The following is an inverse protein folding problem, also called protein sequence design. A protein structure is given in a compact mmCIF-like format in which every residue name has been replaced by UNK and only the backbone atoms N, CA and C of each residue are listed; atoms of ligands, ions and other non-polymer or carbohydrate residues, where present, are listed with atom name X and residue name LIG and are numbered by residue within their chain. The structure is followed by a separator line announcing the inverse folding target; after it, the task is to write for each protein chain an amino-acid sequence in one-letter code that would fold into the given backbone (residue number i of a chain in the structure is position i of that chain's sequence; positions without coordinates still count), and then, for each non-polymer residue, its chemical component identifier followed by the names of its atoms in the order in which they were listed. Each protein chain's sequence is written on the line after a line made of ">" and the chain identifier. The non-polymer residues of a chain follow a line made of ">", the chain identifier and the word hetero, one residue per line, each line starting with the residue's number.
data_IF_693631681511
#
_entry.id   IF_693631681511
#
_cell.length_a   1.000
_cell.length_b   1.000
_cell.length_c   1.000
_cell.angle_alpha   90.00
_cell.angle_beta   90.00
_cell.angle_gamma   90.00
#
_symmetry.space_group_name_H-M   'P 1'
#
loop_
_entity.id
_entity.type
_entity.pdbx_description
1 polymer ?
#
# COMPACT_ATOMS: atom_id res chain seq x y z
N UNK A 1 59.39 14.48 13.98
CA UNK A 1 58.05 13.20 13.99
C UNK A 1 57.10 14.29 14.09
N UNK A 2 55.73 13.45 13.79
CA UNK A 2 55.76 12.87 12.82
C UNK A 2 54.83 12.78 11.75
N UNK A 3 54.41 11.60 11.06
CA UNK A 3 54.32 12.45 9.84
C UNK A 3 52.56 12.01 9.07
N UNK A 4 51.91 12.77 10.29
CA UNK A 4 50.47 12.41 10.13
C UNK A 4 49.21 13.49 9.96
N UNK A 5 50.20 14.84 9.76
CA UNK A 5 48.57 15.94 9.25
C UNK A 5 48.90 16.56 8.16
N UNK A 6 49.36 15.29 6.72
CA UNK A 6 48.23 15.88 5.85
C UNK A 6 46.85 14.34 5.36
N UNK A 7 46.32 14.69 5.75
CA UNK A 7 45.20 14.75 4.80
C UNK A 7 43.57 15.28 5.41
N UNK A 8 44.01 16.72 5.39
CA UNK A 8 42.40 17.43 5.50
C UNK A 8 41.49 17.00 4.55
N UNK A 9 40.01 16.86 4.84
CA UNK A 9 38.62 16.99 4.34
C UNK A 9 37.60 16.83 5.41
N UNK A 10 36.96 18.05 5.05
CA UNK A 10 35.75 18.51 6.20
C UNK A 10 34.85 17.55 6.00
N UNK A 11 34.46 17.00 7.74
CA UNK A 11 33.07 16.51 7.11
C UNK A 11 32.05 18.12 7.04
N UNK A 12 31.51 17.75 6.12
CA UNK A 12 30.05 18.51 5.94
C UNK A 12 28.85 17.38 6.30
N UNK A 13 27.98 17.87 7.07
CA UNK A 13 26.87 17.07 7.49
C UNK A 13 25.74 16.90 6.31
N UNK A 14 26.00 15.52 6.07
CA UNK A 14 25.00 15.38 5.03
C UNK A 14 23.47 14.84 5.47
N UNK A 15 22.68 15.60 5.11
CA UNK A 15 20.82 15.03 5.57
C UNK A 15 20.66 13.76 5.41
N UNK A 16 20.55 13.11 5.84
CA UNK A 16 19.73 11.84 5.34
C UNK A 16 18.09 11.87 4.99
N UNK A 17 17.97 12.30 4.07
CA UNK A 17 16.53 12.92 3.26
C UNK A 17 16.54 12.46 2.15
N UNK A 18 16.80 11.36 1.97
CA UNK A 18 16.49 10.75 -0.23
C UNK A 18 16.11 9.24 0.30
N UNK A 19 14.92 9.08 0.39
CA UNK A 19 13.53 8.29 0.04
C UNK A 19 13.43 8.85 -1.36
N UNK A 20 14.32 8.47 -2.49
CA UNK A 20 14.26 8.51 -3.47
C UNK A 20 13.66 7.20 -4.24
N UNK A 21 12.03 7.35 -4.90
CA UNK A 21 11.47 6.31 -5.35
C UNK A 21 12.39 5.65 -6.24
N UNK A 22 12.79 4.34 -5.92
CA UNK A 22 13.37 3.75 -7.32
C UNK A 22 12.77 3.81 -8.39
N UNK A 23 13.20 4.47 -9.56
CA UNK A 23 13.08 4.82 -10.80
C UNK A 23 13.35 3.63 -11.31
N UNK A 24 12.96 2.61 -11.79
CA UNK A 24 12.91 1.29 -12.07
C UNK A 24 12.84 1.83 -13.82
N UNK A 25 13.99 1.74 -13.92
CA UNK A 25 13.95 1.49 -15.59
C UNK A 25 13.40 0.02 -16.34
N UNK A 26 11.94 0.19 -16.79
CA UNK A 26 11.39 -0.92 -17.81
C UNK A 26 11.78 -0.81 -18.64
N UNK A 27 12.41 -2.48 -19.02
CA UNK A 27 12.34 -2.41 -20.80
C UNK A 27 10.85 -2.35 -21.22
N UNK A 28 11.08 -1.31 -21.89
CA UNK A 28 9.55 -1.47 -22.80
C UNK A 28 8.94 -2.54 -23.82
N UNK A 29 7.90 -3.48 -23.37
CA UNK A 29 6.89 -4.88 -23.93
C UNK A 29 6.83 -4.16 -25.05
N UNK A 30 6.15 -4.92 -25.95
CA UNK A 30 5.62 -4.24 -26.82
C UNK A 30 4.35 -4.36 -26.99
N UNK A 31 3.55 -3.20 -27.01
CA UNK A 31 2.15 -3.08 -26.27
C UNK A 31 1.95 -2.42 -25.26
N UNK A 32 3.05 -1.99 -24.35
CA UNK A 32 2.88 -0.97 -23.33
C UNK A 32 1.83 0.26 -23.94
N UNK A 33 1.24 0.56 -23.00
CA UNK A 33 0.98 2.39 -23.11
C UNK A 33 1.61 3.24 -22.28
N UNK A 34 1.69 4.69 -22.48
CA UNK A 34 2.56 5.34 -21.37
C UNK A 34 2.10 6.69 -21.69
N UNK A 35 1.74 7.24 -20.08
CA UNK A 35 1.31 8.49 -20.54
C UNK A 35 2.85 9.51 -19.99
N UNK A 36 3.43 10.51 -20.69
CA UNK A 36 4.33 10.99 -21.12
C UNK A 36 4.10 12.28 -19.87
N UNK A 37 4.91 13.01 -18.84
CA UNK A 37 5.06 14.11 -18.21
C UNK A 37 6.55 14.97 -19.18
N UNK A 38 6.09 16.02 -19.66
CA UNK A 38 7.43 16.44 -20.87
C UNK A 38 8.47 16.28 -20.44
N UNK A 39 9.63 15.86 -21.57
CA UNK A 39 10.98 15.57 -21.49
C UNK A 39 11.91 14.67 -20.51
N UNK A 40 10.88 13.96 -19.91
CA UNK A 40 11.73 12.13 -19.76
C UNK A 40 10.79 11.63 -19.02
N UNK A 41 10.07 11.22 -18.46
CA UNK A 41 8.96 10.06 -17.88
C UNK A 41 8.13 9.73 -18.20
N UNK A 42 7.82 8.53 -18.80
CA UNK A 42 6.70 8.00 -18.82
C UNK A 42 6.17 7.17 -17.79
N UNK A 43 4.79 6.98 -17.83
CA UNK A 43 4.19 6.15 -16.70
C UNK A 43 3.24 5.07 -17.28
N UNK A 44 3.47 4.04 -16.93
CA UNK A 44 2.84 2.95 -17.62
C UNK A 44 1.58 2.80 -16.99
N UNK A 45 0.79 2.95 -17.72
CA UNK A 45 -0.82 2.86 -18.10
C UNK A 45 -1.26 0.91 -17.85
N UNK A 46 -1.43 1.07 -16.13
CA UNK A 46 -1.86 -0.62 -16.06
C UNK A 46 -3.48 -0.72 -16.39
N UNK A 47 -3.95 0.06 -16.09
CA UNK A 47 -5.50 -0.33 -16.48
C UNK A 47 -5.67 0.74 -17.80
N UNK A 48 -6.13 0.19 -18.84
CA UNK A 48 -6.87 0.93 -20.50
C UNK A 48 -8.46 0.97 -19.96
N UNK A 49 -8.95 2.61 -20.21
CA UNK A 49 -10.50 2.71 -19.87
C UNK A 49 -10.93 3.43 -21.53
N UNK A 50 -12.15 3.16 -21.46
CA UNK A 50 -13.06 2.91 -22.82
C UNK A 50 -13.22 4.76 -22.56
N UNK A 51 -13.71 4.99 -23.48
CA UNK A 51 -14.31 6.26 -23.19
C UNK A 51 -15.28 6.82 -22.13
N UNK A 52 -16.16 5.98 -22.32
CA UNK A 52 -17.38 5.71 -21.19
C UNK A 52 -16.84 5.85 -19.85
N UNK A 53 -16.00 4.73 -19.43
CA UNK A 53 -15.20 4.66 -18.23
C UNK A 53 -14.53 5.55 -17.75
N UNK A 54 -13.70 6.30 -18.50
CA UNK A 54 -13.36 8.08 -18.17
C UNK A 54 -13.97 8.73 -18.32
N UNK A 55 -14.49 8.95 -19.21
CA UNK A 55 -16.33 10.14 -18.89
C UNK A 55 -16.63 10.06 -17.13
N UNK A 56 -17.15 8.48 -16.77
CA UNK A 56 -17.48 8.14 -15.25
C UNK A 56 -16.89 8.53 -14.14
N UNK A 57 -15.41 7.95 -14.35
CA UNK A 57 -14.19 8.66 -13.25
C UNK A 57 -14.58 9.96 -13.66
N UNK A 58 -14.65 10.90 -14.52
CA UNK A 58 -14.35 11.98 -14.45
C UNK A 58 -15.29 12.47 -13.92
N UNK A 59 -16.93 12.18 -14.08
CA UNK A 59 -18.44 12.60 -13.37
C UNK A 59 -18.53 12.01 -12.01
N UNK A 60 -17.42 11.25 -11.30
CA UNK A 60 -17.35 10.67 -10.25
C UNK A 60 -18.13 11.19 -8.89
N UNK A 61 -19.06 10.81 -8.23
CA UNK A 61 -18.93 11.58 -7.06
C UNK A 61 -18.97 10.77 -5.29
N UNK A 62 -17.99 9.27 -5.45
CA UNK A 62 -17.18 8.61 -4.35
C UNK A 62 -16.48 9.89 -4.22
N UNK A 63 -16.01 9.53 -2.61
CA UNK A 63 -15.12 10.22 -2.21
C UNK A 63 -14.00 9.42 -2.29
N UNK A 64 -12.60 10.76 -2.26
CA UNK A 64 -11.31 10.15 -1.79
C UNK A 64 -10.57 10.18 -0.85
N UNK A 65 -9.65 8.97 -0.28
CA UNK A 65 -9.39 9.09 0.80
C UNK A 65 -7.93 8.57 0.48
N UNK A 66 -7.19 9.43 1.38
CA UNK A 66 -5.68 9.08 1.33
C UNK A 66 -5.65 8.43 2.47
N UNK A 67 -5.07 7.30 2.67
CA UNK A 67 -4.74 6.04 3.71
C UNK A 67 -3.74 5.06 3.07
N UNK A 68 -3.03 4.91 4.21
CA UNK A 68 -2.06 3.45 3.73
C UNK A 68 -2.70 2.32 3.20
N UNK A 69 -3.05 1.56 2.62
CA UNK A 69 -3.81 0.12 2.23
C UNK A 69 -2.54 -1.16 3.18
N UNK A 70 -2.95 -1.94 4.00
CA UNK A 70 -2.21 -2.74 4.88
C UNK A 70 -2.96 -4.17 4.37
N UNK A 71 -1.77 -5.11 4.15
CA UNK A 71 -2.65 -6.49 3.57
C UNK A 71 -2.34 -7.72 4.77
N UNK A 72 -2.59 -8.60 4.47
CA UNK A 72 -2.83 -9.94 5.65
C UNK A 72 -3.33 -10.98 4.74
N UNK A 73 -1.65 -12.34 4.96
CA UNK A 73 -2.26 -13.62 4.74
C UNK A 73 -3.17 -14.11 5.44
N UNK A 74 -4.18 -14.99 4.97
CA UNK A 74 -5.79 -15.14 5.62
C UNK A 74 -5.69 -16.61 5.38
N UNK A 75 -5.86 -17.02 6.70
CA UNK A 75 -6.19 -18.24 6.78
C UNK A 75 -7.58 -18.67 7.84
N UNK A 76 -8.91 -19.35 7.35
CA UNK A 76 -10.27 -19.49 7.98
C UNK A 76 -9.49 -20.43 8.95
N UNK A 77 -10.30 -20.12 10.28
CA UNK A 77 -10.63 -21.69 11.71
C UNK A 77 -9.26 -21.80 11.94
N UNK A 78 -8.21 -20.77 12.27
CA UNK A 78 -7.10 -20.42 12.96
C UNK A 78 -7.35 -20.94 14.59
N UNK A 79 -7.33 -21.92 14.84
CA UNK A 79 -7.08 -22.40 16.53
C UNK A 79 -5.37 -21.74 17.53
N UNK A 80 -5.95 -20.94 18.08
CA UNK A 80 -4.63 -20.68 19.19
C UNK A 80 -4.47 -21.69 20.25
N UNK A 81 -3.39 -22.29 19.84
CA UNK A 81 -2.37 -23.46 20.87
C UNK A 81 -1.54 -23.15 21.59
N UNK A 82 -0.79 -21.88 20.83
CA UNK A 82 0.31 -21.09 21.80
C UNK A 82 -0.11 -19.93 21.41
N UNK A 83 -0.32 -18.79 21.93
CA UNK A 83 0.11 -17.66 21.59
C UNK A 83 1.10 -16.71 21.47
N UNK A 84 2.41 -17.49 21.73
CA UNK A 84 3.66 -17.00 21.61
C UNK A 84 4.40 -17.99 20.73
N UNK A 85 3.40 -18.92 19.61
CA UNK A 85 3.76 -19.58 18.74
C UNK A 85 4.58 -18.85 17.17
N UNK A 86 6.04 -18.07 16.80
CA UNK A 86 5.92 -17.30 16.05
C UNK A 86 5.31 -18.30 14.49
N UNK A 87 4.89 -19.25 14.22
CA UNK A 87 4.13 -19.12 12.95
C UNK A 87 2.39 -19.23 12.92
N UNK A 88 2.11 -18.99 13.96
CA UNK A 88 0.75 -18.89 14.16
C UNK A 88 0.60 -17.35 14.19
N UNK A 89 1.75 -16.21 14.78
CA UNK A 89 1.58 -14.90 15.00
C UNK A 89 1.73 -14.41 13.64
N UNK A 90 2.33 -15.29 12.72
CA UNK A 90 2.51 -15.00 11.59
C UNK A 90 1.27 -14.68 10.88
N UNK A 91 0.31 -15.65 10.69
CA UNK A 91 -1.35 -16.13 10.27
C UNK A 91 -2.50 -15.36 10.97
N UNK A 92 -1.67 -13.82 12.19
CA UNK A 92 -3.02 -13.18 12.67
C UNK A 92 -2.56 -12.27 13.35
N UNK A 93 -1.16 -12.02 13.66
CA UNK A 93 -0.98 -10.46 14.04
C UNK A 93 -0.36 -9.34 13.08
N UNK A 94 0.56 -9.65 12.20
CA UNK A 94 0.85 -8.70 11.35
C UNK A 94 0.34 -7.93 10.28
N UNK A 95 0.27 -7.36 10.13
CA UNK A 95 -0.14 -6.19 8.58
C UNK A 95 1.16 -5.91 8.03
N UNK A 96 1.11 -5.95 7.07
CA UNK A 96 2.67 -5.45 5.96
C UNK A 96 1.85 -4.59 4.88
N UNK A 97 2.36 -3.45 4.61
CA UNK A 97 1.77 -2.71 3.76
C UNK A 97 1.57 -3.45 2.20
N UNK A 98 0.52 -3.39 1.68
CA UNK A 98 0.28 -4.15 0.25
C UNK A 98 1.11 -3.75 -0.63
N UNK A 99 1.64 -3.19 -0.80
CA UNK A 99 3.15 -3.13 -1.82
C UNK A 99 4.28 -3.28 -1.58
N UNK A 100 4.82 -4.19 0.10
CA UNK A 100 5.39 -5.17 0.07
C UNK A 100 5.69 -5.82 0.00
N UNK A 101 6.87 -6.47 -1.23
CA UNK A 101 7.49 -7.69 -1.66
C UNK A 101 7.33 -8.61 -0.97
N UNK A 102 6.95 -10.19 -1.41
CA UNK A 102 6.99 -11.12 -0.18
C UNK A 102 8.37 -11.45 0.06
N UNK A 103 9.17 -11.47 -1.00
CA UNK A 103 10.39 -12.01 -0.78
C UNK A 103 11.35 -10.91 0.94
N UNK A 104 10.54 -9.49 1.07
CA UNK A 104 10.88 -8.51 2.27
C UNK A 104 10.23 -9.06 3.34
N UNK A 105 9.09 -9.91 3.50
CA UNK A 105 8.77 -10.37 4.47
C UNK A 105 9.32 -11.50 5.15
N UNK A 106 10.16 -12.26 4.73
CA UNK A 106 10.71 -13.63 4.82
C UNK A 106 9.68 -14.19 5.73
N UNK A 107 8.44 -14.55 5.31
CA UNK A 107 7.64 -15.51 5.35
C UNK A 107 7.58 -16.86 5.02
N UNK A 108 7.15 -18.16 5.09
CA UNK A 108 7.33 -19.26 5.01
C UNK A 108 6.83 -19.64 3.11
N UNK A 109 7.07 -19.91 2.09
CA UNK A 109 6.73 -19.66 0.84
C UNK A 109 5.36 -20.39 1.22
N UNK A 110 4.74 -21.19 1.80
CA UNK A 110 3.58 -21.86 1.68
C UNK A 110 2.20 -20.38 1.74
N UNK A 111 2.95 -19.01 2.04
CA UNK A 111 1.87 -18.13 2.85
C UNK A 111 1.77 -17.93 1.38
N UNK A 112 2.61 -18.10 0.17
CA UNK A 112 1.76 -17.37 -1.49
C UNK A 112 0.80 -17.95 -1.67
N UNK A 113 0.41 -19.17 -1.09
CA UNK A 113 -1.04 -20.02 -0.93
C UNK A 113 -2.15 -19.36 -0.62
N UNK A 114 -2.01 -18.41 0.35
CA UNK A 114 -3.24 -17.94 1.45
C UNK A 114 -3.90 -17.13 0.60
N UNK A 115 -5.02 -16.61 0.86
CA UNK A 115 -5.75 -15.92 0.31
C UNK A 115 -5.33 -14.28 0.85
N UNK A 116 -5.09 -13.39 0.45
CA UNK A 116 -5.00 -11.70 0.75
C UNK A 116 -5.94 -11.48 0.98
N UNK A 117 -6.19 -11.00 2.60
CA UNK A 117 -6.71 -9.89 2.69
C UNK A 117 -6.74 -8.23 2.69
N UNK A 118 -7.27 -7.22 2.18
CA UNK A 118 -6.64 -5.81 2.27
C UNK A 118 -7.28 -4.86 3.75
N UNK A 119 -6.66 -4.62 4.61
CA UNK A 119 -7.26 -3.41 5.45
C UNK A 119 -6.81 -2.39 5.27
N UNK A 120 -7.85 -1.04 6.03
CA UNK A 120 -7.47 -0.33 6.35
C UNK A 120 -8.02 0.32 7.92
N UNK A 121 -7.50 0.83 8.42
CA UNK A 121 -7.35 1.78 9.59
C UNK A 121 -8.50 2.54 9.47
N UNK A 122 -9.57 2.44 10.74
CA UNK A 122 -10.67 3.29 11.12
C UNK A 122 -10.21 5.19 11.15
N UNK A 123 -11.44 5.64 11.18
CA UNK A 123 -11.27 6.92 11.16
C UNK A 123 -10.29 7.43 12.56
N UNK A 124 -11.09 6.76 13.85
CA UNK A 124 -10.35 6.51 14.98
C UNK A 124 -9.99 5.74 15.29
N UNK A 125 -8.72 5.82 15.42
CA UNK A 125 -7.42 5.25 16.23
C UNK A 125 -6.66 4.90 17.46
N UNK A 126 -6.97 6.23 18.23
CA UNK A 126 -7.17 6.72 19.77
C UNK A 126 -6.40 5.46 20.48
N UNK A 127 -7.11 4.79 20.47
CA UNK A 127 -6.80 3.62 21.43
C UNK A 127 -6.29 2.15 21.48
N UNK A 128 -5.44 2.77 19.76
CA UNK A 128 -4.48 1.67 19.84
C UNK A 128 -3.13 2.21 19.34
N UNK A 129 -1.87 1.77 19.70
CA UNK A 129 -0.74 1.94 19.02
C UNK A 129 -0.36 1.25 17.88
N UNK A 130 0.10 1.77 16.89
CA UNK A 130 0.37 0.54 15.63
C UNK A 130 2.52 0.83 16.02
N UNK A 131 2.54 -0.12 16.30
CA UNK A 131 4.08 -0.87 16.25
C UNK A 131 4.74 -1.37 15.16
N UNK A 132 6.11 -0.74 14.83
CA UNK A 132 6.90 -1.58 13.37
C UNK A 132 7.79 -1.97 13.58
N UNK A 133 8.21 -3.07 12.96
CA UNK A 133 8.96 -3.84 13.49
C UNK A 133 9.80 -4.55 11.90
N UNK A 134 10.86 -4.97 11.97
CA UNK A 134 11.78 -5.05 10.05
C UNK A 134 11.59 -6.83 10.56
N UNK A 135 11.74 -7.48 9.10
CA UNK A 135 11.33 -8.73 8.63
C UNK A 135 12.97 -9.09 9.38
N UNK A 136 13.16 -9.79 9.90
CA UNK A 136 14.66 -10.64 10.00
C UNK A 136 15.20 -11.58 9.04
N UNK A 137 15.69 -11.59 8.32
CA UNK A 137 16.36 -12.51 7.11
C UNK A 137 15.89 -14.01 7.88
N UNK A 138 15.23 -15.16 6.88
CA UNK A 138 14.35 -16.17 7.21
C UNK A 138 13.89 -16.57 5.94
N UNK A 139 14.01 -17.99 6.00
CA UNK A 139 13.67 -19.06 4.68
C UNK A 139 14.10 -18.53 3.42
N UNK A 140 15.42 -18.24 3.69
CA UNK A 140 16.72 -18.00 2.43
C UNK A 140 16.05 -17.04 2.02
N UNK A 141 15.16 -15.97 2.35
CA UNK A 141 14.97 -14.50 1.94
C UNK A 141 15.85 -13.56 2.47
N UNK A 142 16.23 -11.91 2.14
CA UNK A 142 16.60 -11.03 2.42
C UNK A 142 15.93 -10.14 4.03
N UNK A 143 14.88 -10.64 3.74
CA UNK A 143 13.53 -9.70 4.84
C UNK A 143 13.74 -8.34 4.99
N UNK A 144 14.01 -7.67 6.15
CA UNK A 144 13.80 -6.19 5.73
C UNK A 144 12.86 -5.37 6.17
N UNK A 145 11.39 -6.21 5.55
CA UNK A 145 10.52 -5.57 5.34
C UNK A 145 9.41 -5.26 6.27
N UNK A 146 8.80 -4.07 6.61
CA UNK A 146 8.12 -3.34 7.82
C UNK A 146 6.78 -4.57 8.29
N UNK A 147 6.82 -5.21 9.14
CA UNK A 147 5.85 -5.67 10.07
C UNK A 147 5.13 -4.96 10.70
N UNK A 148 3.88 -4.61 10.77
CA UNK A 148 3.20 -3.62 11.93
C UNK A 148 2.11 -4.82 12.64
N UNK A 149 1.98 -4.27 13.89
CA UNK A 149 1.55 -5.02 15.35
C UNK A 149 0.63 -3.91 15.32
N UNK A 150 -0.78 -4.00 15.88
CA UNK A 150 -1.71 -3.08 17.18
C UNK A 150 -1.11 -3.86 18.14
N UNK A 151 -0.83 -2.79 19.73
CA UNK A 151 -1.07 -2.30 20.92
C UNK A 151 -2.33 -1.80 21.23
N UNK A 152 -3.30 -2.51 22.28
CA UNK A 152 -3.93 -1.80 23.25
C UNK A 152 -3.66 -1.99 24.27
N UNK A 153 -3.84 -1.25 25.43
CA UNK A 153 -3.58 -0.59 26.60
C UNK A 153 -2.39 -1.75 26.77
N UNK A 154 -1.24 -1.40 25.99
CA UNK A 154 0.31 -2.56 25.96
C UNK A 154 0.04 -3.64 25.87
N UNK A 155 -1.21 -4.37 25.23
CA UNK A 155 -1.19 -5.48 24.60
C UNK A 155 -1.41 -5.46 23.77
N UNK A 156 -0.93 -6.68 22.57
CA UNK A 156 -0.78 -6.81 21.47
C UNK A 156 -2.42 -7.88 20.68
N UNK A 157 -2.55 -7.17 19.91
CA UNK A 157 -4.22 -7.30 19.55
C UNK A 157 -4.04 -7.97 18.22
N UNK A 158 -5.25 -8.90 17.41
CA UNK A 158 -5.42 -9.47 16.60
C UNK A 158 -5.99 -8.84 15.87
N UNK A 159 -5.47 -9.20 14.25
CA UNK A 159 -6.37 -8.75 13.20
C UNK A 159 -7.60 -8.81 13.33
N UNK A 160 -8.08 -10.04 13.42
CA UNK A 160 -9.50 -10.46 13.62
C UNK A 160 -10.25 -9.63 14.64
N UNK A 161 -9.50 -9.33 15.94
CA UNK A 161 -10.18 -8.74 16.96
C UNK A 161 -10.14 -7.49 16.72
N UNK A 162 -9.76 -6.88 16.17
CA UNK A 162 -9.21 -4.86 15.68
C UNK A 162 -10.02 -4.72 14.85
N UNK A 163 -10.69 -5.62 13.84
CA UNK A 163 -11.69 -5.72 13.01
C UNK A 163 -13.07 -5.75 13.67
N UNK A 164 -13.51 -6.87 14.04
CA UNK A 164 -13.89 -7.06 15.79
C UNK A 164 -14.90 -6.15 15.75
N UNK A 165 -13.92 -5.05 16.78
CA UNK A 165 -13.81 -3.73 17.21
C UNK A 165 -14.37 -2.31 16.61
N UNK A 166 -13.75 -2.80 15.24
CA UNK A 166 -14.34 -1.70 14.25
C UNK A 166 -12.94 -0.94 14.40
N UNK A 167 -11.93 -1.26 14.23
CA UNK A 167 -10.79 -0.27 14.50
C UNK A 167 -9.88 -0.72 12.73
N UNK A 168 -10.47 -1.79 12.44
CA UNK A 168 -9.61 -2.17 11.06
C UNK A 168 -10.91 -2.28 10.32
N UNK A 169 -10.82 -1.98 9.27
CA UNK A 169 -11.95 -2.23 7.83
C UNK A 169 -11.88 -3.23 7.35
N UNK A 170 -12.32 -4.59 7.03
CA UNK A 170 -11.47 -5.20 6.04
C UNK A 170 -12.33 -4.70 4.60
N UNK A 171 -11.38 -4.74 3.32
CA UNK A 171 -11.44 -3.95 2.25
C UNK A 171 -11.58 -4.37 0.82
N UNK A 172 -11.84 -4.41 -0.13
CA UNK A 172 -11.50 -5.09 -1.17
C UNK A 172 -11.27 -4.03 -2.57
N UNK A 173 -10.33 -4.43 -3.25
CA UNK A 173 -10.24 -3.79 -4.63
C UNK A 173 -11.09 -4.24 -5.56
N UNK A 174 -11.55 -3.28 -6.49
CA UNK A 174 -12.54 -3.46 -7.46
C UNK A 174 -12.38 -2.39 -8.73
N UNK A 175 -11.89 -3.91 -10.00
CA UNK A 175 -11.96 -3.15 -11.00
C UNK A 175 -12.86 -2.45 -11.74
N UNK A 176 -12.54 -1.16 -12.51
CA UNK A 176 -14.11 -0.41 -13.09
C UNK A 176 -14.12 -1.62 -14.59
N UNK A 177 -15.03 -2.04 -15.06
CA UNK A 177 -15.94 -2.17 -16.15
C UNK A 177 -17.10 -1.80 -16.66
N UNK A 178 -17.45 -1.38 -17.64
CA UNK A 178 -18.43 -1.16 -18.32
C UNK A 178 -19.74 -1.59 -17.77
N UNK A 179 -19.69 -2.73 -17.39
CA UNK A 179 -21.47 -3.32 -16.41
C UNK A 179 -21.50 -2.77 -14.83
N UNK A 180 -20.46 -2.00 -14.65
CA UNK A 180 -20.01 -1.59 -13.05
C UNK A 180 -19.93 -0.22 -12.76
N UNK A 181 -20.56 0.70 -13.83
CA UNK A 181 -20.21 1.84 -13.77
C UNK A 181 -20.84 2.65 -12.37
N UNK A 182 -21.99 2.34 -11.99
CA UNK A 182 -22.81 2.50 -11.29
C UNK A 182 -22.03 2.77 -10.05
N UNK A 183 -20.98 1.98 -9.77
CA UNK A 183 -20.23 1.83 -8.37
C UNK A 183 -19.60 3.67 -8.29
N UNK A 184 -19.25 4.47 -9.28
CA UNK A 184 -19.02 5.34 -9.00
C UNK A 184 -19.51 6.50 -8.71
N UNK A 185 -21.05 6.14 -8.13
CA UNK A 185 -21.99 6.77 -7.59
C UNK A 185 -22.52 6.56 -6.00
N UNK A 186 -21.98 5.60 -5.69
CA UNK A 186 -22.36 5.21 -4.36
C UNK A 186 -21.24 5.01 -3.37
N UNK A 187 -21.50 6.26 -2.90
CA UNK A 187 -20.77 6.54 -1.47
C UNK A 187 -20.72 5.72 -0.14
N UNK A 188 -21.66 5.66 -0.18
CA UNK A 188 -21.73 4.31 1.15
C UNK A 188 -21.28 3.14 1.28
N UNK A 189 -20.96 2.48 0.18
CA UNK A 189 -20.10 1.10 -0.06
C UNK A 189 -18.70 1.03 -0.63
N UNK A 190 -18.74 2.71 -1.71
CA UNK A 190 -17.63 2.58 -2.40
C UNK A 190 -16.54 4.13 -2.02
N UNK A 191 -15.73 3.80 -2.44
CA UNK A 191 -14.32 5.57 -2.38
C UNK A 191 -12.90 4.78 -3.33
N UNK A 192 -12.84 6.26 -3.92
CA UNK A 192 -11.11 6.37 -4.29
C UNK A 192 -10.06 6.25 -3.14
N UNK A 193 -9.41 5.52 -2.81
CA UNK A 193 -8.15 5.21 -2.39
C UNK A 193 -6.50 5.41 -3.24
N UNK A 194 -6.18 6.35 -2.72
CA UNK A 194 -5.32 7.33 -3.36
C UNK A 194 -3.51 6.93 -2.76
N UNK A 195 -3.20 5.89 -3.52
CA UNK A 195 -1.56 6.19 -3.56
C UNK A 195 -1.05 7.23 -3.80
N UNK A 196 -0.39 7.80 -2.51
CA UNK A 196 0.28 9.03 -2.78
C UNK A 196 1.55 8.91 -3.28
N UNK A 197 2.14 7.53 -3.32
CA UNK A 197 3.83 6.97 -3.81
C UNK A 197 3.60 7.31 -5.44
N UNK A 198 2.15 7.48 -6.13
CA UNK A 198 2.45 7.50 -7.32
C UNK A 198 1.51 9.09 -7.36
N UNK A 199 0.56 9.02 -7.29
CA UNK A 199 0.06 10.59 -7.53
C UNK A 199 -0.41 10.89 -6.33
N UNK A 200 0.59 11.50 -5.75
CA UNK A 200 0.13 12.55 -4.67
C UNK A 200 -1.15 13.44 -4.92
N UNK A 201 -2.01 13.66 -3.96
CA UNK A 201 -3.17 14.87 -4.06
C UNK A 201 -2.74 15.74 -2.88
N UNK A 202 -2.79 17.11 -3.40
CA UNK A 202 -2.72 18.20 -2.81
C UNK A 202 -3.69 19.20 -3.79
N UNK A 203 -4.28 20.51 -2.51
CA UNK A 203 -4.81 21.40 -2.96
C UNK A 203 -5.73 21.02 -4.47
N UNK A 204 -6.66 19.99 -4.22
CA UNK A 204 -7.67 19.19 -4.82
C UNK A 204 -7.12 19.02 -6.07
N UNK A 205 -6.18 18.52 -6.49
CA UNK A 205 -5.42 18.18 -8.07
C UNK A 205 -4.05 16.89 -7.84
N UNK A 206 -4.27 15.86 -8.54
CA UNK A 206 -3.20 15.01 -8.80
C UNK A 206 -2.25 14.78 -9.30
N UNK A 207 -0.85 14.49 -8.52
CA UNK A 207 0.34 15.38 -9.60
C UNK A 207 1.14 13.99 -9.96
N UNK A 208 2.06 14.16 -11.40
CA UNK A 208 2.60 13.41 -11.32
C UNK A 208 4.19 14.21 -12.04
N UNK A 209 5.24 13.89 -11.32
CA UNK A 209 6.46 14.89 -10.95
C UNK A 209 6.16 16.30 -11.25
N UNK A 210 5.05 16.18 -10.23
CA UNK A 210 4.73 18.14 -10.31
C UNK A 210 3.43 18.54 -11.20
N UNK A 211 3.28 17.68 -12.00
CA UNK A 211 2.33 18.25 -12.93
C UNK A 211 1.04 17.56 -13.09
N UNK A 212 -0.28 18.67 -13.11
CA UNK A 212 -1.42 17.86 -12.57
C UNK A 212 -2.52 17.36 -13.82
N UNK A 213 -2.46 16.07 -13.32
CA UNK A 213 -2.74 14.93 -13.89
C UNK A 213 -4.80 15.40 -13.54
N UNK A 214 -5.33 14.53 -14.72
CA UNK A 214 -6.91 14.57 -14.27
C UNK A 214 -6.88 13.15 -13.45
N UNK A 215 -8.34 12.63 -12.84
CA UNK A 215 -8.78 11.69 -12.11
C UNK A 215 -8.30 10.25 -12.88
N UNK A 216 -9.05 10.20 -13.96
CA UNK A 216 -9.19 9.55 -14.99
C UNK A 216 -7.48 8.67 -15.49
N UNK A 217 -6.37 9.91 -14.92
CA UNK A 217 -5.17 9.23 -15.76
C UNK A 217 -5.15 8.91 -14.04
N UNK A 218 -4.83 9.45 -12.87
CA UNK A 218 -4.48 9.16 -12.03
C UNK A 218 -4.93 7.17 -11.39
N UNK A 219 -6.13 6.80 -11.85
CA UNK A 219 -6.77 6.07 -12.02
C UNK A 219 -5.88 4.98 -13.19
N UNK A 220 -5.84 5.29 -14.34
CA UNK A 220 -5.11 4.53 -15.28
C UNK A 220 -3.66 4.02 -15.43
N UNK A 221 -3.00 4.58 -14.31
CA UNK A 221 -1.35 4.11 -13.60
C UNK A 221 -0.99 3.19 -12.52
N UNK A 222 -2.73 3.16 -11.88
CA UNK A 222 -2.39 2.81 -10.35
C UNK A 222 -2.08 3.99 -9.10
N UNK A 223 -2.47 5.06 -9.81
CA UNK A 223 -2.12 6.06 -8.47
C UNK A 223 -3.36 6.51 -7.52
N UNK A 224 -4.61 6.16 -8.24
CA UNK A 224 -6.11 5.43 -7.28
C UNK A 224 -6.25 4.71 -7.32
N UNK A 225 -6.72 3.58 -6.77
CA UNK A 225 -7.66 2.24 -6.54
C UNK A 225 -9.41 2.84 -6.16
N UNK A 226 -10.08 1.99 -6.71
CA UNK A 226 -11.65 1.74 -6.47
C UNK A 226 -11.96 1.17 -5.36
N UNK A 227 -12.02 1.09 -3.82
CA UNK A 227 -12.25 0.39 -2.91
C UNK A 227 -14.11 0.35 -2.07
N UNK A 228 -13.94 -1.28 -2.20
CA UNK A 228 -15.82 -1.59 -1.77
C UNK A 228 -15.45 -1.78 -0.45
N UNK A 229 -15.82 -1.30 0.46
CA UNK A 229 -16.24 -1.40 1.87
C UNK A 229 -17.08 -2.74 1.75
N UNK A 230 -16.54 -3.39 2.85
CA UNK A 230 -16.97 -5.03 2.90
C UNK A 230 -16.99 -5.49 4.64
N UNK A 231 -17.72 -6.80 4.61
CA UNK A 231 -17.11 -6.98 6.15
C UNK A 231 -16.15 -8.04 6.22
N UNK A 232 -15.44 -8.33 6.83
CA UNK A 232 -14.77 -9.90 6.85
C UNK A 232 -15.76 -10.89 7.36
N UNK A 233 -15.44 -11.81 6.82
CA UNK A 233 -15.91 -13.23 6.55
C UNK A 233 -15.62 -14.15 7.92
#
# INVERSE_FOLDING_TARGET
>A
MGFLDKIFGRKQTEDNSQNLAETKTIQSEKGDAFISTDDDYGFKIIRTLTDQQRESVDKSTILLRASQLYMHYWMDNLICEDPNDQEWQNKVMFFWKAEEPFHKKSLPPIFETFKVKNFLFGVNTSNISLQVGQAMPWFGMPGLGEKHICEMNGQKVTIPELNKLGLVDYVETVELTNDNLSILTDKDNYFFLIDNRITPFQNGNFYLKDKVVPIDVAYSIGGIHIIRKTKLE
#
